data_IF_887010930145
#
_entry.id   IF_887010930145
#
_cell.length_a   1.000
_cell.length_b   1.000
_cell.length_c   1.000
_cell.angle_alpha   90.00
_cell.angle_beta   90.00
_cell.angle_gamma   90.00
#
_symmetry.space_group_name_H-M   'P 1'
#
loop_
_entity.id
_entity.type
_entity.pdbx_description
1 polymer ?
#
# COMPACT_ATOMS: atom_id res chain seq x y z
N UNK A 1 -12.18 -41.86 -39.46
CA UNK A 1 -12.51 -40.60 -39.16
C UNK A 1 -11.28 -40.07 -38.14
N UNK A 2 -11.06 -39.41 -38.07
CA UNK A 2 -9.95 -38.26 -37.15
C UNK A 2 -10.29 -37.32 -36.56
N UNK A 3 -10.46 -37.46 -35.51
CA UNK A 3 -10.52 -36.41 -34.26
C UNK A 3 -9.21 -35.50 -34.56
N UNK A 4 -9.26 -34.34 -34.95
CA UNK A 4 -8.08 -33.33 -34.61
C UNK A 4 -8.44 -32.70 -33.06
N UNK A 5 -8.34 -32.92 -32.23
CA UNK A 5 -7.85 -32.01 -31.23
C UNK A 5 -7.36 -30.55 -31.16
N UNK A 6 -8.63 -29.63 -31.07
CA UNK A 6 -8.14 -28.04 -30.98
C UNK A 6 -7.29 -27.98 -29.52
N UNK A 7 -6.22 -27.64 -29.46
CA UNK A 7 -5.09 -27.37 -28.75
C UNK A 7 -5.69 -25.61 -28.79
N UNK A 8 -6.72 -25.16 -27.82
CA UNK A 8 -6.76 -23.88 -27.35
C UNK A 8 -5.27 -23.41 -26.52
N UNK A 9 -4.34 -22.99 -27.34
CA UNK A 9 -3.01 -21.97 -27.00
C UNK A 9 -4.15 -20.86 -25.95
N UNK A 10 -4.52 -20.58 -24.49
CA UNK A 10 -4.56 -19.12 -24.20
C UNK A 10 -3.01 -18.60 -24.09
N UNK A 11 -2.88 -17.64 -25.36
CA UNK A 11 -1.84 -16.48 -25.30
C UNK A 11 -2.05 -16.08 -24.30
N UNK A 12 -0.81 -16.79 -23.16
CA UNK A 12 -1.10 -15.48 -21.90
C UNK A 12 -0.03 -14.20 -22.79
N UNK A 13 -0.82 -12.87 -22.69
CA UNK A 13 -0.29 -11.91 -23.36
C UNK A 13 0.25 -10.99 -21.49
N UNK A 14 0.42 -11.71 -20.51
CA UNK A 14 1.37 -11.07 -19.76
C UNK A 14 3.03 -11.66 -19.71
N UNK A 15 3.30 -12.57 -20.30
CA UNK A 15 4.62 -12.77 -20.23
C UNK A 15 5.27 -11.97 -21.10
N UNK A 16 4.92 -11.25 -21.97
CA UNK A 16 5.90 -10.25 -22.97
C UNK A 16 6.14 -8.99 -22.22
N UNK A 17 4.88 -9.00 -21.01
CA UNK A 17 5.30 -7.16 -20.77
C UNK A 17 6.63 -7.42 -19.26
N UNK A 18 6.81 -8.91 -18.59
CA UNK A 18 7.49 -9.00 -18.02
C UNK A 18 8.83 -8.66 -18.71
N UNK A 19 9.79 -8.00 -17.52
CA UNK A 19 11.17 -6.90 -17.87
C UNK A 19 12.24 -7.95 -17.02
N UNK A 20 11.63 -7.61 -15.30
CA UNK A 20 12.82 -8.89 -14.58
C UNK A 20 12.66 -8.56 -13.01
N UNK A 21 12.96 -9.58 -12.71
CA UNK A 21 12.43 -9.80 -11.58
C UNK A 21 13.64 -10.42 -10.30
N UNK A 22 13.51 -9.56 -9.25
CA UNK A 22 15.00 -9.92 -8.23
C UNK A 22 14.32 -10.20 -6.84
N UNK A 23 15.21 -11.41 -5.83
CA UNK A 23 14.79 -11.60 -5.14
C UNK A 23 14.90 -10.81 -3.99
N UNK A 24 14.20 -10.17 -2.96
CA UNK A 24 14.20 -10.01 -1.88
C UNK A 24 14.07 -10.60 -0.19
N UNK A 25 13.32 -11.60 -0.80
CA UNK A 25 13.10 -12.49 0.33
C UNK A 25 13.43 -14.75 -0.07
N UNK A 26 13.89 -14.99 0.19
CA UNK A 26 13.79 -16.00 -0.19
C UNK A 26 12.28 -16.92 0.25
N UNK A 27 12.53 -17.16 1.40
CA UNK A 27 11.31 -17.59 1.75
C UNK A 27 9.61 -17.16 1.63
N UNK A 28 9.84 -15.42 1.19
CA UNK A 28 8.43 -14.84 0.54
C UNK A 28 8.60 -13.71 1.76
N UNK A 29 7.82 -12.70 1.41
CA UNK A 29 7.70 -11.58 2.19
C UNK A 29 6.08 -11.70 2.59
N UNK A 30 6.26 -10.99 3.77
CA UNK A 30 5.02 -10.67 4.89
C UNK A 30 4.18 -9.43 4.45
N UNK A 31 5.29 -8.30 4.53
CA UNK A 31 5.09 -7.37 3.91
C UNK A 31 6.12 -6.47 3.33
N UNK A 32 5.45 -5.52 2.81
CA UNK A 32 6.11 -4.61 2.01
C UNK A 32 5.78 -3.17 1.46
N UNK A 33 6.69 -2.50 1.39
CA UNK A 33 6.81 -1.35 0.56
C UNK A 33 7.55 -0.06 -0.67
N UNK A 34 7.55 0.34 -1.61
CA UNK A 34 8.07 0.72 -2.14
C UNK A 34 8.17 2.24 -2.36
N UNK A 35 9.46 2.92 -2.46
CA UNK A 35 9.24 4.66 -1.82
C UNK A 35 8.99 5.10 -3.72
N UNK A 36 8.46 6.23 -3.07
CA UNK A 36 7.37 6.98 -4.61
C UNK A 36 8.58 7.17 -5.41
N UNK A 37 9.71 7.32 -5.68
CA UNK A 37 10.66 7.35 -6.40
C UNK A 37 11.68 6.47 -6.92
N UNK A 38 11.00 4.90 -6.53
CA UNK A 38 11.29 3.61 -6.58
C UNK A 38 12.86 3.63 -6.73
N UNK A 39 13.11 3.92 -6.01
CA UNK A 39 15.02 3.82 -5.07
C UNK A 39 14.94 2.77 -4.18
N UNK A 40 13.98 2.80 -3.43
CA UNK A 40 14.06 1.73 -2.15
C UNK A 40 12.75 0.96 -1.77
N UNK A 41 13.18 -0.04 -1.46
CA UNK A 41 11.72 -0.86 -1.50
C UNK A 41 12.61 -1.54 0.29
N UNK A 42 11.80 -1.25 1.13
CA UNK A 42 11.40 -2.03 2.54
C UNK A 42 10.44 -3.42 2.30
N UNK A 43 11.31 -4.64 3.31
CA UNK A 43 10.29 -6.40 2.94
C UNK A 43 10.55 -6.78 4.27
N UNK A 44 9.61 -7.09 4.81
CA UNK A 44 9.85 -7.86 6.13
C UNK A 44 9.33 -9.76 5.59
N UNK A 45 10.08 -10.43 6.53
CA UNK A 45 10.18 -11.86 6.35
C UNK A 45 10.71 -12.55 7.55
N UNK A 46 10.15 -13.60 7.18
CA UNK A 46 10.26 -14.66 8.61
C UNK A 46 11.99 -14.80 8.91
N UNK A 47 12.58 -15.10 7.40
CA UNK A 47 14.26 -15.45 7.62
C UNK A 47 15.18 -14.04 8.05
N UNK A 48 14.35 -13.35 7.61
CA UNK A 48 15.84 -11.87 7.59
C UNK A 48 15.39 -10.56 8.25
N UNK A 49 13.77 -10.52 9.41
CA UNK A 49 13.19 -9.90 9.67
C UNK A 49 13.16 -8.44 8.38
N UNK A 50 13.36 -7.42 9.45
CA UNK A 50 13.30 -5.61 8.13
C UNK A 50 13.70 -5.49 7.25
N UNK A 51 13.90 -5.89 6.15
CA UNK A 51 15.16 -5.64 5.33
C UNK A 51 15.20 -4.52 4.28
N UNK A 52 15.72 -3.57 3.94
CA UNK A 52 15.92 -2.40 3.38
C UNK A 52 16.53 -2.52 2.01
N UNK A 53 16.63 -2.53 0.95
CA UNK A 53 16.86 -2.28 -0.21
C UNK A 53 16.99 -1.46 -1.43
N UNK A 54 18.41 -0.73 -1.67
CA UNK A 54 18.69 -0.26 -2.92
C UNK A 54 18.05 -0.74 -4.11
N UNK A 55 17.16 -0.10 -4.77
CA UNK A 55 16.52 -0.50 -5.74
C UNK A 55 17.12 -0.52 -7.44
N UNK A 56 18.24 0.50 -7.35
CA UNK A 56 19.31 1.15 -8.22
C UNK A 56 20.46 0.26 -8.63
N UNK A 57 20.45 -0.37 -7.65
CA UNK A 57 21.99 -1.61 -7.41
C UNK A 57 21.10 -2.86 -6.55
N UNK A 58 20.10 -3.44 -6.90
CA UNK A 58 19.42 -4.23 -6.18
C UNK A 58 20.34 -4.96 -4.92
N UNK A 59 21.14 -4.01 -4.30
CA UNK A 59 21.54 -4.41 -2.79
C UNK A 59 20.80 -3.93 -1.74
N UNK A 60 21.03 -5.28 -0.79
CA UNK A 60 20.94 -5.07 0.68
C UNK A 60 21.48 -3.77 1.12
N UNK A 61 20.70 -2.33 2.00
CA UNK A 61 21.35 -1.68 2.49
C UNK A 61 21.28 -1.58 4.12
N UNK A 62 19.88 -2.39 4.30
CA UNK A 62 20.12 -2.62 5.88
C UNK A 62 19.34 -3.34 6.57
N UNK A 63 19.70 -4.19 7.80
CA UNK A 63 18.47 -4.91 8.39
C UNK A 63 18.14 -4.78 9.44
N UNK A 64 17.42 -4.03 9.89
CA UNK A 64 16.41 -3.64 11.21
C UNK A 64 15.77 -4.76 11.74
N UNK A 65 15.11 -4.44 13.05
CA UNK A 65 15.12 -5.67 14.21
C UNK A 65 13.88 -4.74 15.43
N UNK A 66 12.74 -5.00 15.14
CA UNK A 66 11.73 -4.51 16.53
C UNK A 66 12.31 -5.17 17.56
N UNK A 67 13.06 -6.72 17.70
CA UNK A 67 13.25 -6.59 18.95
C UNK A 67 14.82 -7.71 18.72
N UNK A 68 15.39 -7.48 20.23
CA UNK A 68 16.73 -8.40 19.97
C UNK A 68 16.85 -9.62 19.52
N UNK A 69 15.67 -10.20 20.71
CA UNK A 69 14.70 -11.74 20.25
C UNK A 69 13.63 -11.76 20.41
N UNK A 70 13.48 -12.56 19.24
CA UNK A 70 12.06 -13.07 18.99
C UNK A 70 11.98 -13.24 17.44
N UNK A 71 10.86 -13.09 17.28
CA UNK A 71 10.03 -12.74 16.01
C UNK A 71 10.25 -11.05 15.66
N UNK A 72 10.98 -10.95 13.96
CA UNK A 72 10.74 -9.52 14.23
C UNK A 72 9.77 -9.71 12.50
N UNK A 73 8.82 -9.95 12.54
CA UNK A 73 7.67 -9.65 11.49
C UNK A 73 6.96 -8.49 11.94
N UNK A 74 6.93 -8.05 10.79
CA UNK A 74 5.63 -6.17 10.67
C UNK A 74 4.76 -6.57 9.82
N UNK A 75 4.00 -6.21 9.84
CA UNK A 75 2.65 -6.09 9.30
C UNK A 75 2.48 -5.34 8.41
N UNK A 76 2.62 -4.16 8.72
CA UNK A 76 2.33 -2.90 8.12
C UNK A 76 4.07 -2.12 7.45
N UNK A 77 4.36 -1.42 6.52
CA UNK A 77 5.30 -0.84 6.15
C UNK A 77 5.10 0.65 5.77
N UNK A 78 5.54 1.59 5.96
CA UNK A 78 5.09 2.73 4.74
C UNK A 78 6.23 3.39 4.98
N UNK A 79 7.20 4.06 3.65
CA UNK A 79 8.13 4.90 3.48
C UNK A 79 7.36 6.06 3.33
N UNK A 80 8.34 7.16 4.16
CA UNK A 80 7.73 8.66 4.05
C UNK A 80 7.64 9.00 2.87
N UNK A 81 6.89 9.98 1.83
CA UNK A 81 7.62 10.06 0.22
C UNK A 81 8.74 10.75 -0.29
N UNK A 82 8.81 11.76 0.86
CA UNK A 82 10.63 12.37 0.81
C UNK A 82 11.71 11.34 0.81
N UNK A 83 11.42 9.75 1.61
CA UNK A 83 12.20 9.18 1.72
C UNK A 83 13.27 8.91 2.78
N UNK A 84 12.82 10.31 3.45
CA UNK A 84 13.88 10.18 4.89
C UNK A 84 13.32 9.34 5.71
N UNK A 85 12.13 8.91 6.28
CA UNK A 85 11.81 7.97 7.44
C UNK A 85 11.05 6.71 6.90
N UNK A 86 11.06 5.47 7.41
CA UNK A 86 10.51 3.98 7.15
C UNK A 86 9.57 4.21 8.45
N UNK A 87 8.26 4.21 9.04
CA UNK A 87 7.50 3.69 10.12
C UNK A 87 7.06 1.73 9.51
N UNK A 88 7.41 1.02 10.79
CA UNK A 88 7.50 -0.42 10.43
C UNK A 88 6.39 -0.79 11.85
N UNK A 89 5.48 -1.64 11.98
CA UNK A 89 4.70 -2.43 12.50
C UNK A 89 4.08 -3.58 12.69
N UNK A 90 4.47 -3.91 13.71
CA UNK A 90 3.50 -5.61 14.03
C UNK A 90 2.07 -5.14 14.80
N UNK A 91 1.22 -5.66 15.68
CA UNK A 91 0.09 -5.75 16.42
C UNK A 91 0.15 -4.73 16.94
N UNK A 92 1.06 -4.45 18.15
CA UNK A 92 1.18 -3.60 18.90
C UNK A 92 2.20 -2.84 19.43
N UNK A 93 2.86 -2.88 18.85
CA UNK A 93 4.27 -1.59 18.52
C UNK A 93 4.39 -1.36 17.03
N UNK A 94 4.87 0.02 16.92
CA UNK A 94 5.89 0.56 15.77
C UNK A 94 6.78 0.90 16.43
N UNK A 95 7.97 1.27 15.05
CA UNK A 95 9.10 1.98 15.28
C UNK A 95 9.25 3.20 13.81
N UNK A 96 10.09 4.19 14.29
CA UNK A 96 10.48 5.05 13.49
C UNK A 96 12.12 4.61 13.15
N UNK A 97 12.09 4.72 11.88
CA UNK A 97 13.52 4.54 11.31
C UNK A 97 13.97 5.57 10.53
N UNK A 98 14.89 6.52 10.17
CA UNK A 98 15.86 7.01 9.90
C UNK A 98 16.39 6.11 8.31
N UNK A 99 16.08 6.81 7.42
CA UNK A 99 16.97 5.66 5.91
C UNK A 99 18.39 6.15 5.70
N UNK A 100 18.60 7.19 5.89
CA UNK A 100 19.99 7.84 5.81
C UNK A 100 20.76 6.83 6.66
N UNK A 101 20.72 6.98 7.83
CA UNK A 101 21.91 6.47 8.81
C UNK A 101 21.90 5.46 8.88
N UNK A 102 20.51 4.56 8.46
CA UNK A 102 19.69 3.52 8.78
C UNK A 102 19.43 2.94 10.33
N UNK A 103 19.38 3.92 11.32
CA UNK A 103 18.98 3.73 12.41
C UNK A 103 17.69 4.09 12.86
N UNK A 104 17.31 3.64 14.35
CA UNK A 104 15.96 3.60 14.81
C UNK A 104 15.67 5.73 15.07
N UNK A 105 14.85 6.14 15.16
CA UNK A 105 14.41 6.95 15.90
C UNK A 105 13.69 6.83 17.26
N UNK A 106 12.68 5.71 17.29
CA UNK A 106 12.11 5.68 18.21
C UNK A 106 10.93 4.44 18.25
N UNK A 107 11.10 3.70 19.09
CA UNK A 107 10.22 2.73 19.37
C UNK A 107 8.69 3.05 20.78
N UNK A 108 7.63 2.72 19.71
CA UNK A 108 6.57 2.87 20.81
C UNK A 108 5.48 1.64 20.79
N UNK A 109 4.75 1.65 21.79
CA UNK A 109 4.04 0.49 22.06
C UNK A 109 2.17 0.91 21.97
N UNK A 110 1.13 -0.21 21.44
CA UNK A 110 -0.34 0.69 21.92
C UNK A 110 -0.53 -0.69 22.35
N UNK A 111 -0.99 -0.32 23.50
CA UNK A 111 -1.60 -1.44 24.60
C UNK A 111 -3.32 -1.67 24.77
N UNK A 112 -4.22 -0.54 23.95
CA UNK A 112 -5.29 -0.43 23.76
C UNK A 112 -6.22 -1.25 22.78
N UNK A 113 -5.41 -1.43 21.73
CA UNK A 113 -6.02 -2.09 20.40
C UNK A 113 -5.28 -2.58 19.44
N UNK A 114 -5.07 -3.41 19.31
CA UNK A 114 -4.09 -3.56 17.69
C UNK A 114 -4.06 -2.77 16.48
N UNK A 115 -2.59 -2.48 16.30
CA UNK A 115 -2.56 -1.38 14.93
C UNK A 115 -3.14 -2.39 13.65
N UNK A 116 -3.93 -1.84 12.83
CA UNK A 116 -4.44 -2.24 11.66
C UNK A 116 -3.58 -1.88 10.23
N UNK A 117 -3.05 -0.74 10.18
CA UNK A 117 -2.49 -0.12 9.30
C UNK A 117 -1.68 1.31 9.78
N UNK A 118 -0.52 1.51 9.33
CA UNK A 118 0.30 2.83 9.86
C UNK A 118 0.75 3.73 8.36
N UNK A 119 0.85 4.66 8.61
CA UNK A 119 1.60 5.77 7.46
C UNK A 119 2.28 6.74 8.14
N UNK A 120 3.53 7.58 7.55
CA UNK A 120 4.10 8.24 8.11
C UNK A 120 4.46 9.53 6.84
N UNK A 121 4.08 10.84 7.33
CA UNK A 121 4.13 12.13 6.78
C UNK A 121 6.29 11.91 6.42
N UNK A 122 6.64 12.93 5.56
CA UNK A 122 8.03 13.24 5.32
C UNK A 122 8.99 14.58 6.51
N UNK A 123 9.74 13.63 6.29
CA UNK A 123 10.76 13.83 8.00
C UNK A 123 10.21 13.19 9.13
N UNK A 124 9.36 12.35 9.11
CA UNK A 124 9.11 11.71 9.89
C UNK A 124 8.33 12.84 10.94
N UNK A 125 7.60 13.88 10.39
CA UNK A 125 6.87 14.80 11.59
C UNK A 125 5.40 14.45 12.02
N UNK A 126 5.07 13.18 11.34
CA UNK A 126 3.47 13.01 11.88
C UNK A 126 3.66 11.29 11.31
N UNK A 127 3.02 10.83 12.51
CA UNK A 127 2.76 8.98 12.24
C UNK A 127 1.66 8.74 12.62
N UNK A 128 0.58 8.21 11.45
CA UNK A 128 -0.96 7.86 11.33
C UNK A 128 -1.17 6.40 11.90
N UNK A 129 -1.69 5.90 13.13
CA UNK A 129 -2.07 4.86 13.63
C UNK A 129 -3.49 4.54 13.27
N UNK A 130 -4.01 3.52 12.72
CA UNK A 130 -5.13 3.17 12.48
C UNK A 130 -5.72 1.57 13.36
N UNK A 131 -6.59 1.53 14.29
CA UNK A 131 -6.63 0.73 15.41
C UNK A 131 -7.68 0.08 14.61
N UNK A 132 -7.80 -1.75 15.72
CA UNK A 132 -8.49 -2.26 15.83
C UNK A 132 -10.06 -1.81 16.32
N UNK A 133 -10.10 -0.92 17.09
CA UNK A 133 -11.04 -0.74 18.08
C UNK A 133 -11.96 1.06 17.44
N UNK A 134 -11.51 1.15 15.67
CA UNK A 134 -12.22 1.84 15.49
C UNK A 134 -11.58 3.61 15.63
N UNK A 135 -10.26 3.44 16.52
CA UNK A 135 -9.21 5.12 16.60
C UNK A 135 -8.63 5.01 16.23
N UNK A 136 -8.24 6.17 15.72
CA UNK A 136 -6.88 7.00 14.53
C UNK A 136 -6.24 7.30 15.60
N UNK A 137 -4.93 7.03 15.76
CA UNK A 137 -4.24 8.14 16.41
C UNK A 137 -3.33 9.16 15.61
N UNK A 138 -2.80 10.47 15.61
CA UNK A 138 -1.80 10.88 14.86
C UNK A 138 -0.87 11.64 16.04
N UNK A 139 0.29 11.40 15.64
CA UNK A 139 1.54 10.99 16.56
C UNK A 139 2.59 12.03 15.71
N UNK A 140 3.22 13.02 17.00
CA UNK A 140 4.02 13.49 16.49
C UNK A 140 5.52 13.35 17.10
N UNK A 141 6.33 12.26 16.83
CA UNK A 141 7.44 11.89 17.29
C UNK A 141 8.61 12.90 17.98
N UNK A 142 8.62 13.61 17.55
CA UNK A 142 9.49 15.08 18.05
C UNK A 142 9.06 16.09 18.88
N UNK A 143 7.58 16.35 19.21
CA UNK A 143 6.90 16.86 20.07
C UNK A 143 6.05 16.48 21.15
N UNK A 144 5.43 14.56 20.91
CA UNK A 144 5.56 14.35 21.55
C UNK A 144 3.62 14.43 21.57
N UNK A 145 3.24 15.41 20.67
CA UNK A 145 1.78 15.67 20.64
C UNK A 145 1.18 14.41 20.08
N UNK A 146 -0.16 14.36 20.49
CA UNK A 146 -1.07 13.02 19.86
C UNK A 146 -2.44 13.19 20.33
N UNK A 147 -3.25 12.99 18.62
CA UNK A 147 -4.47 13.54 18.78
C UNK A 147 -5.10 12.38 18.14
N UNK A 148 -6.50 12.07 19.03
CA UNK A 148 -6.79 10.78 18.29
C UNK A 148 -8.62 11.11 18.17
N UNK A 149 -8.46 10.66 16.57
CA UNK A 149 -9.82 11.05 15.89
C UNK A 149 -10.44 9.57 16.33
N UNK A 150 -11.80 9.72 16.31
CA UNK A 150 -13.24 9.23 17.01
C UNK A 150 -13.97 9.19 16.31
N UNK A 151 -13.62 9.18 14.59
CA UNK A 151 -15.00 9.69 13.77
C UNK A 151 -15.55 7.59 13.10
N UNK A 152 -14.35 6.44 13.67
CA UNK A 152 -14.81 5.63 13.09
C UNK A 152 -15.60 4.56 14.46
N UNK A 153 -16.84 4.07 14.02
CA UNK A 153 -17.62 3.33 15.42
C UNK A 153 -17.07 1.64 15.12
N UNK A 154 -16.09 1.61 14.37
CA UNK A 154 -15.77 -0.11 13.72
C UNK A 154 -14.20 0.46 13.66
N UNK A 155 -13.89 -0.82 13.56
CA UNK A 155 -12.65 -1.51 13.29
C UNK A 155 -12.39 -0.57 11.94
N UNK A 156 -10.71 0.18 12.03
CA UNK A 156 -10.42 0.83 11.00
C UNK A 156 -9.07 -0.06 9.96
N UNK A 157 -9.55 0.14 8.74
CA UNK A 157 -8.65 -1.19 7.90
C UNK A 157 -7.66 -0.28 7.41
N UNK A 158 -7.63 0.95 6.81
CA UNK A 158 -6.83 1.49 6.29
C UNK A 158 -6.77 3.05 6.50
N UNK A 159 -5.10 3.65 5.90
CA UNK A 159 -4.82 4.52 7.03
C UNK A 159 -4.01 5.30 5.72
N UNK A 160 -3.89 6.46 4.99
CA UNK A 160 -3.04 7.19 4.70
C UNK A 160 -2.49 8.49 5.05
N UNK A 161 -1.34 9.33 4.96
CA UNK A 161 -1.44 10.71 5.56
C UNK A 161 -0.89 11.20 4.04
N UNK A 162 -0.72 12.90 4.34
CA UNK A 162 -0.45 13.39 3.18
C UNK A 162 1.04 13.75 3.56
N UNK A 163 1.92 13.87 2.31
CA UNK A 163 3.53 14.02 2.69
C UNK A 163 3.39 15.35 3.70
N UNK A 164 2.59 16.75 3.83
CA UNK A 164 2.80 17.72 4.79
C UNK A 164 2.21 16.93 6.20
N UNK A 165 2.05 15.84 5.79
CA UNK A 165 1.30 15.38 7.18
C UNK A 165 -0.10 16.25 7.70
N UNK A 166 -0.64 17.19 7.09
CA UNK A 166 -1.74 18.00 7.64
C UNK A 166 -2.95 17.20 7.11
N UNK A 167 -3.34 16.19 6.04
CA UNK A 167 -4.35 15.64 6.26
C UNK A 167 -4.24 14.06 6.12
N UNK A 168 -5.12 13.59 6.69
CA UNK A 168 -5.30 11.78 6.63
C UNK A 168 -6.33 11.62 6.35
N UNK A 169 -6.23 10.01 5.40
CA UNK A 169 -7.23 9.95 5.19
C UNK A 169 -7.71 8.51 5.74
N UNK A 170 -8.84 7.74 6.76
CA UNK A 170 -8.98 6.87 6.98
C UNK A 170 -9.95 5.81 6.96
N UNK A 171 -10.06 4.85 6.60
CA UNK A 171 -11.54 3.83 6.10
C UNK A 171 -11.48 2.39 6.98
N UNK A 172 -12.73 2.27 7.32
CA UNK A 172 -13.02 1.62 8.48
C UNK A 172 -14.37 -0.03 8.11
N UNK A 173 -14.74 -0.50 8.83
CA UNK A 173 -14.90 -1.41 8.53
C UNK A 173 -17.48 -0.89 8.64
N UNK A 174 -17.06 0.50 9.57
CA UNK A 174 -18.44 0.79 9.92
C UNK A 174 -18.91 1.71 8.47
N UNK A 175 -18.23 1.29 7.15
CA UNK A 175 -18.58 1.39 5.36
C UNK A 175 -18.41 3.13 4.95
N UNK A 176 -17.04 3.53 6.19
CA UNK A 176 -17.07 5.16 6.01
C UNK A 176 -15.84 5.42 5.67
N UNK A 177 -15.28 6.46 4.98
CA UNK A 177 -13.95 6.48 4.80
C UNK A 177 -14.00 8.18 4.92
N UNK A 178 -12.49 8.63 5.66
CA UNK A 178 -12.53 10.39 6.09
C UNK A 178 -11.65 11.03 5.87
N UNK A 179 -11.53 11.98 5.21
CA UNK A 179 -10.70 12.76 5.17
C UNK A 179 -10.91 13.92 6.10
N UNK A 180 -9.75 13.99 6.76
CA UNK A 180 -9.78 14.77 7.98
C UNK A 180 -8.72 15.58 8.54
N UNK A 181 -8.25 16.56 9.03
CA UNK A 181 -7.10 17.84 9.55
C UNK A 181 -6.29 16.99 10.80
N UNK A 182 -4.94 16.83 10.57
CA UNK A 182 -4.46 16.40 11.94
C UNK A 182 -4.19 17.09 12.84
N UNK A 183 -4.02 18.72 12.36
CA UNK A 183 -3.82 19.30 13.79
C UNK A 183 -5.15 19.92 14.40
N UNK A 184 -6.12 19.92 13.77
CA UNK A 184 -7.48 20.04 14.66
C UNK A 184 -8.69 18.99 14.60
N UNK A 185 -8.41 17.57 14.35
CA UNK A 185 -8.93 16.81 14.05
C UNK A 185 -10.90 16.73 13.10
N UNK A 186 -10.39 17.95 12.97
CA UNK A 186 -12.00 18.20 11.80
C UNK A 186 -12.23 17.66 10.74
N UNK A 187 -12.58 16.91 10.73
CA UNK A 187 -13.62 15.95 9.18
C UNK A 187 -13.37 17.51 7.90
N UNK A 188 -13.04 17.08 6.77
CA UNK A 188 -13.22 18.15 5.72
C UNK A 188 -14.30 16.95 5.01
N UNK A 189 -14.08 15.93 4.56
CA UNK A 189 -14.69 15.10 3.58
C UNK A 189 -14.98 13.62 4.36
N UNK A 190 -16.35 13.27 3.86
CA UNK A 190 -16.91 11.79 4.18
C UNK A 190 -17.36 11.22 3.22
N UNK A 191 -17.03 9.83 3.38
CA UNK A 191 -17.52 9.25 1.61
C UNK A 191 -17.64 8.23 2.17
N UNK A 192 -19.25 7.75 2.09
CA UNK A 192 -20.31 6.69 2.31
C UNK A 192 -19.59 5.44 1.15
N UNK A 193 -19.66 4.16 1.60
CA UNK A 193 -19.58 2.81 0.77
C UNK A 193 -20.98 1.88 1.69
N UNK A 194 -20.84 1.59 0.73
CA UNK A 194 -22.05 -0.21 0.30
C UNK A 194 -21.45 -1.29 1.54
N UNK A 195 -20.22 -1.44 1.34
CA UNK A 195 -19.62 -2.06 2.42
C UNK A 195 -18.41 -1.96 3.05
N UNK A 196 -18.08 -2.39 4.27
CA UNK A 196 -16.75 -1.69 4.87
C UNK A 196 -15.36 -1.53 3.74
N UNK A 197 -14.83 -0.33 4.02
CA UNK A 197 -13.94 -0.02 3.61
C UNK A 197 -12.50 -1.08 3.94
N UNK A 198 -11.84 -1.03 2.58
CA UNK A 198 -11.02 -2.25 2.86
C UNK A 198 -9.29 -1.27 2.55
N UNK A 199 -9.65 -0.43 1.54
CA UNK A 199 -8.34 0.64 1.27
C UNK A 199 -8.70 1.99 1.11
N UNK A 200 -7.30 2.85 1.47
CA UNK A 200 -7.42 4.49 1.39
C UNK A 200 -6.68 4.27 0.70
N UNK A 201 -5.75 5.67 -0.43
CA UNK A 201 -4.74 6.50 -0.69
C UNK A 201 -5.00 7.60 -0.91
N UNK A 202 -4.12 8.48 -0.87
CA UNK A 202 -3.75 9.76 -1.49
C UNK A 202 -3.29 9.59 -2.26
N UNK A 203 -3.53 11.08 -3.19
CA UNK A 203 -2.48 11.56 -3.71
C UNK A 203 -1.75 12.60 -3.32
N UNK A 204 0.03 12.22 -3.41
CA UNK A 204 1.17 12.75 -2.73
C UNK A 204 0.93 14.56 -3.53
N UNK A 205 0.47 14.51 -4.61
CA UNK A 205 0.19 16.11 -4.65
C UNK A 205 -0.89 16.62 -4.29
N UNK A 206 -1.95 15.99 -3.47
CA UNK A 206 -3.20 16.47 -2.98
C UNK A 206 -4.63 16.53 -3.85
N UNK A 207 -4.45 15.99 -5.05
CA UNK A 207 -5.14 16.26 -6.05
C UNK A 207 -6.76 15.01 -5.67
N UNK A 208 -6.48 13.79 -5.23
CA UNK A 208 -7.61 13.15 -5.45
C UNK A 208 -7.03 11.89 -4.15
N UNK A 209 -8.39 11.59 -3.88
CA UNK A 209 -8.16 10.18 -2.84
C UNK A 209 -8.83 9.16 -3.43
N UNK A 210 -8.64 8.12 -3.54
CA UNK A 210 -8.51 6.55 -3.51
C UNK A 210 -9.33 5.57 -2.09
N UNK A 211 -10.87 5.32 -2.63
CA UNK A 211 -11.20 4.42 -1.50
C UNK A 211 -11.81 3.20 -2.29
N UNK A 212 -11.37 2.37 -1.45
CA UNK A 212 -12.51 0.64 -2.05
C UNK A 212 -13.03 -0.05 -0.55
N UNK A 213 -14.02 -0.16 -1.03
CA UNK A 213 -14.92 -1.60 -0.45
C UNK A 213 -14.54 -2.55 -0.70
N UNK A 214 -14.78 -3.54 0.34
CA UNK A 214 -14.87 -4.93 0.43
C UNK A 214 -16.28 -5.83 -1.30
N UNK A 215 -17.17 -5.00 -1.63
CA UNK A 215 -17.63 -5.63 -2.78
C UNK A 215 -17.16 -4.94 -3.85
N UNK A 216 -17.83 -3.87 -4.25
CA UNK A 216 -17.54 -3.19 -5.90
C UNK A 216 -17.46 -1.38 -6.31
N UNK A 217 -17.72 -0.98 -4.99
CA UNK A 217 -17.55 0.37 -4.64
C UNK A 217 -15.51 0.98 -4.48
N UNK A 218 -15.50 1.04 -5.80
CA UNK A 218 -13.97 1.58 -5.33
C UNK A 218 -13.97 3.14 -6.54
N UNK A 219 -13.67 4.02 -5.44
CA UNK A 219 -13.80 5.26 -6.63
C UNK A 219 -13.05 6.20 -6.13
N UNK A 220 -12.79 7.18 -7.17
CA UNK A 220 -11.51 8.04 -7.14
C UNK A 220 -12.14 9.54 -6.51
N UNK A 221 -12.22 10.29 -5.82
CA UNK A 221 -12.31 11.26 -5.16
C UNK A 221 -11.50 12.77 -5.17
N UNK A 222 -12.24 13.65 -5.85
CA UNK A 222 -11.66 15.15 -5.92
C UNK A 222 -11.40 15.59 -4.34
N UNK A 223 -10.30 15.95 -3.99
CA UNK A 223 -10.14 16.24 -2.50
C UNK A 223 -10.34 17.71 -1.96
N UNK A 224 -10.07 18.66 -3.28
CA UNK A 224 -11.20 20.03 -3.25
C UNK A 224 -12.49 20.05 -3.08
N UNK A 225 -13.15 19.01 -3.71
CA UNK A 225 -14.53 19.54 -3.51
C UNK A 225 -15.09 18.43 -2.83
N UNK A 226 -14.45 17.54 -3.06
CA UNK A 226 -15.07 16.11 -1.96
C UNK A 226 -16.10 15.01 -2.70
N UNK A 227 -16.13 15.61 -4.45
CA UNK A 227 -17.03 15.22 -5.61
C UNK A 227 -16.54 13.74 -5.89
N UNK A 228 -17.52 12.46 -6.10
CA UNK A 228 -17.05 11.67 -7.29
C UNK A 228 -16.50 12.08 -8.20
N UNK A 229 -15.06 11.65 -8.76
CA UNK A 229 -14.62 11.99 -10.22
C UNK A 229 -15.01 10.80 -10.88
N UNK A 230 -14.97 9.43 -10.36
CA UNK A 230 -14.46 8.16 -11.20
C UNK A 230 -15.19 6.69 -10.47
N UNK A 231 -15.36 5.85 -10.99
CA UNK A 231 -15.71 4.57 -10.52
C UNK A 231 -14.97 3.38 -11.08
N UNK A 232 -14.01 2.68 -10.59
CA UNK A 232 -13.31 1.71 -10.83
C UNK A 232 -13.81 0.72 -11.49
N UNK A 233 -14.34 0.26 -12.79
CA UNK A 233 -15.07 -0.39 -13.96
C UNK A 233 -14.45 -1.66 -14.28
N UNK A 234 -14.87 -2.59 -13.20
CA UNK A 234 -14.27 -3.66 -13.27
C UNK A 234 -15.56 -5.14 -12.85
N UNK A 235 -15.17 -5.92 -13.76
CA UNK A 235 -16.26 -7.28 -13.47
C UNK A 235 -16.07 -8.20 -12.83
N UNK A 236 -15.49 -8.07 -11.81
CA UNK A 236 -15.53 -9.08 -10.33
C UNK A 236 -15.99 -9.01 -9.50
N UNK A 237 -16.79 -9.97 -8.68
CA UNK A 237 -17.95 -9.19 -7.78
C UNK A 237 -17.45 -9.27 -6.30
N UNK A 238 -16.09 -9.51 -6.18
CA UNK A 238 -15.55 -9.24 -5.39
C UNK A 238 -14.04 -8.65 -5.56
N UNK A 239 -13.49 -7.86 -5.40
CA UNK A 239 -11.88 -7.22 -5.54
C UNK A 239 -12.00 -6.70 -4.41
N UNK A 240 -10.73 -7.16 -3.81
CA UNK A 240 -10.31 -6.12 -2.42
C UNK A 240 -8.17 -5.76 -2.98
N UNK A 241 -8.66 -4.16 -2.79
CA UNK A 241 -7.18 -3.59 -3.27
C UNK A 241 -6.50 -3.98 -1.89
N UNK A 242 -5.01 -4.11 -2.61
CA UNK A 242 -4.16 -4.14 -1.45
C UNK A 242 -3.20 -3.20 -1.05
N UNK A 243 -2.87 -2.17 -2.48
CA UNK A 243 -2.01 -1.13 -2.72
C UNK A 243 -3.12 -0.34 -3.89
N UNK A 244 -2.81 1.38 -3.63
CA UNK A 244 -3.58 2.25 -4.41
C UNK A 244 -2.36 3.02 -4.51
N UNK A 245 -1.65 3.37 -5.93
CA UNK A 245 -0.70 4.64 -6.17
C UNK A 245 -1.11 5.18 -7.25
N UNK A 246 -1.10 6.57 -6.88
CA UNK A 246 -1.85 7.37 -8.33
C UNK A 246 -0.24 7.76 -9.15
N UNK A 247 0.21 7.92 -9.83
CA UNK A 247 1.24 8.46 -11.41
C UNK A 247 1.51 9.92 -10.89
N UNK A 248 2.38 10.75 -10.63
CA UNK A 248 2.70 12.09 -10.34
C UNK A 248 2.12 12.80 -11.03
N UNK A 249 1.32 12.53 -12.54
CA UNK A 249 0.72 13.45 -12.98
C UNK A 249 -0.83 13.37 -13.00
N UNK A 250 -1.45 12.22 -12.01
CA UNK A 250 -2.99 12.17 -11.74
C UNK A 250 -3.48 11.58 -12.92
N UNK A 251 -2.86 11.16 -13.59
CA UNK A 251 -4.19 10.29 -14.94
C UNK A 251 -4.34 9.28 -14.59
N UNK A 252 -3.28 8.31 -14.06
CA UNK A 252 -3.63 6.80 -13.94
C UNK A 252 -3.54 6.86 -12.17
N UNK A 253 -4.16 5.37 -11.99
CA UNK A 253 -4.06 4.61 -10.67
C UNK A 253 -3.14 3.34 -10.91
N UNK A 254 -2.45 3.11 -10.22
CA UNK A 254 -2.02 1.75 -10.27
C UNK A 254 -2.55 0.89 -8.83
N UNK A 255 -3.70 -0.45 -8.99
CA UNK A 255 -3.93 -1.24 -7.68
C UNK A 255 -3.48 -2.36 -7.65
N UNK A 256 -2.91 -2.65 -6.73
CA UNK A 256 -2.68 -4.38 -6.55
C UNK A 256 -3.40 -5.23 -5.37
N UNK A 257 -3.42 -6.42 -5.80
CA UNK A 257 -4.28 -7.21 -4.90
C UNK A 257 -4.21 -8.48 -4.59
N UNK A 258 -4.48 -9.24 -3.84
CA UNK A 258 -4.12 -10.77 -3.02
C UNK A 258 -4.21 -12.09 -4.40
N UNK A 259 -5.04 -11.53 -5.41
CA UNK A 259 -5.21 -12.53 -6.48
C UNK A 259 -4.03 -12.07 -7.39
N UNK A 260 -2.60 -11.85 -7.21
CA UNK A 260 -1.85 -11.88 -8.12
C UNK A 260 -2.08 -10.43 -8.85
N UNK A 261 -3.16 -9.84 -9.26
CA UNK A 261 -3.30 -8.74 -9.92
C UNK A 261 -2.71 -7.43 -9.82
N UNK A 262 -1.98 -6.81 -10.73
CA UNK A 262 -1.76 -5.36 -10.44
C UNK A 262 -2.64 -4.72 -11.54
N UNK A 263 -3.13 -3.55 -11.42
CA UNK A 263 -3.81 -2.69 -12.64
C UNK A 263 -3.86 -1.23 -12.71
N UNK A 264 -3.33 -1.08 -14.15
CA UNK A 264 -3.72 0.43 -14.15
C UNK A 264 -5.25 0.92 -14.68
N UNK A 265 -5.73 1.74 -14.09
CA UNK A 265 -6.97 2.56 -14.35
C UNK A 265 -6.59 4.24 -14.98
N UNK A 266 -7.30 4.52 -15.95
CA UNK A 266 -7.87 5.63 -15.72
C UNK A 266 -8.20 6.46 -14.97
N UNK A 267 -7.91 7.74 -14.19
CA UNK A 267 -8.31 8.05 -12.65
C UNK A 267 -9.65 9.04 -13.62
N UNK A 268 -10.09 10.08 -14.74
CA UNK A 268 -10.85 10.00 -14.98
C UNK A 268 -12.36 9.42 -15.69
N UNK A 269 -11.85 8.04 -15.88
CA UNK A 269 -12.85 7.67 -16.74
C UNK A 269 -13.41 5.99 -15.66
N UNK A 270 -11.88 5.69 -14.47
CA UNK A 270 -12.54 4.74 -14.10
C UNK A 270 -11.94 3.45 -14.86
N UNK A 271 -11.91 3.57 -16.15
CA UNK A 271 -10.86 2.39 -17.01
C UNK A 271 -10.26 1.77 -16.94
N UNK A 272 -10.36 0.12 -16.82
CA UNK A 272 -9.16 -0.64 -16.69
C UNK A 272 -8.47 -0.52 -17.69
N UNK A 273 -7.23 -0.14 -18.05
CA UNK A 273 -6.11 0.56 -19.24
C UNK A 273 -5.08 -1.17 -19.30
N UNK A 274 -4.80 -1.41 -18.41
CA UNK A 274 -3.48 -2.91 -18.26
C UNK A 274 -4.23 -3.71 -17.09
N UNK A 275 -3.68 -5.10 -17.33
CA UNK A 275 -3.31 -5.65 -16.14
C UNK A 275 -2.49 -6.73 -16.30
N UNK A 276 -1.75 -7.27 -15.17
CA UNK A 276 -0.34 -7.55 -14.76
C UNK A 276 -0.63 -9.14 -14.10
N UNK A 277 0.30 -10.13 -13.90
CA UNK A 277 -0.05 -11.14 -12.76
C UNK A 277 1.10 -11.07 -12.39
N UNK A 278 1.69 -10.79 -11.00
CA UNK A 278 2.79 -11.25 -10.61
C UNK A 278 3.36 -13.08 -10.50
N UNK A 279 4.02 -13.18 -10.13
CA UNK A 279 4.52 -14.78 -10.19
C UNK A 279 4.03 -15.35 -9.09
N UNK A 280 3.27 -16.36 -9.25
CA UNK A 280 2.55 -17.28 -7.91
C UNK A 280 4.44 -17.62 -6.85
N UNK A 281 3.66 -17.92 -5.78
CA UNK A 281 4.58 -18.32 -4.30
C UNK A 281 4.87 -19.51 -4.89
N UNK A 282 6.43 -19.74 -4.68
CA UNK A 282 6.47 -21.70 -5.14
C UNK A 282 5.68 -22.66 -4.21
N UNK A 283 5.06 -23.39 -4.65
CA UNK A 283 4.56 -24.33 -4.03
C UNK A 283 2.95 -24.14 -3.45
N UNK A 284 2.89 -22.90 -4.05
CA UNK A 284 1.34 -22.54 -3.50
C UNK A 284 -0.22 -23.27 -4.61
N UNK A 285 -1.08 -23.77 -3.82
CA UNK A 285 -1.95 -24.52 -5.13
C UNK A 285 -3.43 -23.91 -4.35
N UNK A 286 -4.31 -23.34 -5.16
CA UNK A 286 -3.95 -22.81 -5.71
C UNK A 286 -2.74 -21.54 -6.44
N UNK A 287 -2.01 -21.29 -7.32
CA UNK A 287 -1.45 -20.34 -7.40
C UNK A 287 -1.46 -19.12 -7.36
N UNK A 288 -0.87 -18.56 -6.12
CA UNK A 288 -1.72 -17.38 -5.42
C UNK A 288 -0.43 -16.34 -4.77
N UNK A 289 -0.36 -15.09 -4.74
CA UNK A 289 0.63 -14.41 -4.02
C UNK A 289 -0.17 -12.95 -3.72
N UNK A 290 0.05 -12.07 -2.72
CA UNK A 290 -0.35 -11.06 -2.61
C UNK A 290 0.41 -9.95 -3.09
N UNK A 291 0.23 -8.82 -4.04
CA UNK A 291 0.65 -7.98 -4.74
C UNK A 291 1.05 -6.98 -2.92
N UNK A 292 1.96 -6.93 -2.53
CA UNK A 292 2.09 -5.51 -1.38
C UNK A 292 2.20 -4.07 -1.82
N UNK A 293 2.73 -4.07 -2.85
CA UNK A 293 3.06 -2.40 -3.07
C UNK A 293 3.41 -2.80 -4.76
N UNK A 294 3.34 -1.10 -5.38
CA UNK A 294 3.36 -0.70 -6.76
C UNK A 294 3.87 0.39 -6.70
N UNK A 295 5.03 0.88 -8.27
CA UNK A 295 5.27 2.09 -8.55
C UNK A 295 5.23 2.23 -9.70
N UNK A 296 5.17 3.45 -10.14
CA UNK A 296 5.23 3.69 -11.67
C UNK A 296 6.75 4.06 -11.74
N UNK A 297 7.44 3.63 -12.64
CA UNK A 297 8.48 3.71 -13.21
C UNK A 297 9.10 4.51 -14.31
N UNK A 298 8.65 5.63 -14.83
CA UNK A 298 8.48 7.11 -15.68
C UNK A 298 7.05 6.94 -16.38
N UNK A 299 6.80 6.61 -17.57
CA UNK A 299 5.59 7.18 -18.39
C UNK A 299 5.81 4.81 -18.87
N UNK A 300 6.58 4.40 -18.90
CA UNK A 300 6.51 2.82 -19.60
C UNK A 300 6.73 1.64 -18.96
N UNK A 301 7.11 1.87 -17.59
CA UNK A 301 7.23 0.83 -16.52
C UNK A 301 6.57 1.07 -15.26
N UNK A 302 6.45 0.06 -15.03
CA UNK A 302 5.94 -0.21 -13.56
C UNK A 302 6.89 -0.91 -12.69
N UNK A 303 6.33 -1.14 -11.24
CA UNK A 303 7.57 -2.18 -10.67
C UNK A 303 6.18 -2.85 -9.23
N UNK A 304 6.69 -3.91 -8.70
CA UNK A 304 5.72 -4.19 -7.79
C UNK A 304 6.69 -5.42 -7.25
N UNK A 305 6.28 -5.18 -5.53
CA UNK A 305 6.22 -6.66 -4.74
C UNK A 305 5.10 -6.94 -3.95
N UNK A 306 5.72 -8.44 -4.08
CA UNK A 306 5.21 -9.54 -3.25
C UNK A 306 5.30 -10.02 -2.60
N UNK A 307 4.24 -11.39 -2.04
CA UNK A 307 4.67 -12.45 -1.03
C UNK A 307 5.22 -13.77 -1.70
N UNK A 308 5.59 -13.52 -2.52
CA UNK A 308 6.54 -14.18 -3.22
C UNK A 308 8.64 -14.50 -2.73
N UNK A 309 8.04 -12.79 -2.40
CA UNK A 309 9.33 -12.61 -2.37
C UNK A 309 10.07 -11.71 -3.82
N UNK A 310 9.43 -11.57 -4.51
CA UNK A 310 10.13 -10.85 -5.35
C UNK A 310 9.51 -9.53 -5.75
N UNK A 311 10.95 -8.74 -5.56
CA UNK A 311 10.40 -7.60 -6.79
C UNK A 311 10.33 -7.82 -8.32
N UNK A 312 9.78 -7.18 -9.02
CA UNK A 312 9.22 -7.17 -10.60
C UNK A 312 8.78 -6.34 -10.78
N UNK A 313 9.62 -6.08 -12.45
CA UNK A 313 9.30 -5.20 -12.83
C UNK A 313 8.51 -5.28 -14.86
N UNK A 314 7.47 -4.55 -14.70
CA UNK A 314 6.81 -4.91 -16.05
C UNK A 314 6.96 -3.41 -17.32
N UNK A 315 6.87 -4.06 -18.27
CA UNK A 315 6.42 -2.69 -19.47
C UNK A 315 5.19 -2.33 -19.55
N UNK A 316 4.51 -1.15 -19.73
CA UNK A 316 3.23 -0.40 -19.94
C UNK A 316 3.17 -0.44 -21.15
N UNK A 317 2.33 -1.74 -21.62
CA UNK A 317 2.18 -1.61 -23.21
C UNK A 317 0.58 -0.69 -23.57
N UNK A 318 0.79 0.46 -24.67
CA UNK A 318 0.04 1.70 -25.00
C UNK A 318 -1.17 0.91 -25.97
#
# INVERSE_FOLDING_TARGET
MSLSALTLMACDDSSDAHISSFRHAAGGAHASHISADNTIAVVSSIENGITVWDLTTNAQRYVWRHQEDGSNLVSNIHIAFDNSYVVTSDREAFALWNIEVGEPEGFWRIDEASIRDIAVSNQGRGILVGRGNGKVMFFEPKTGRRLEFLGHQEKVNSVDLSPNGFFALTGGNDYLAYLWDTRTGQVIHKFDHSSRVTKVSLDDQGRYAFTADSKRDARVWDLVTGKDVSNLQYSARQRIFTTAVFSDDGKYLLTGSPSRRINRWDVKTGAELNEWFVLARKGSKPASAVVYDVGFIGDSEIVSESSNGLLEKWKIKN
#
